data_IF_296578679066
#
_entry.id   IF_296578679066
#
_cell.length_a   1.000
_cell.length_b   1.000
_cell.length_c   1.000
_cell.angle_alpha   90.00
_cell.angle_beta   90.00
_cell.angle_gamma   90.00
#
_symmetry.space_group_name_H-M   'P 1'
#
loop_
_entity.id
_entity.type
_entity.pdbx_description
1 polymer ?
#
# COMPACT_ATOMS: atom_id res chain seq x y z
N UNK A 1 -55.82 22.40 -34.86
CA UNK A 1 -55.08 22.53 -36.45
C UNK A 1 -53.93 21.81 -36.78
N UNK A 2 -53.73 20.29 -37.25
CA UNK A 2 -54.26 19.95 -38.49
C UNK A 2 -53.06 19.53 -39.68
N UNK A 3 -52.85 18.35 -39.70
CA UNK A 3 -52.06 17.80 -40.66
C UNK A 3 -50.95 16.91 -40.21
N UNK A 4 -50.81 15.67 -40.29
CA UNK A 4 -50.96 14.60 -41.13
C UNK A 4 -50.09 14.47 -42.70
N UNK A 5 -49.49 13.47 -42.64
CA UNK A 5 -49.52 12.11 -43.66
C UNK A 5 -47.84 11.24 -43.44
N UNK A 6 -48.09 10.55 -43.54
CA UNK A 6 -47.06 8.99 -43.86
C UNK A 6 -47.55 8.43 -45.36
N UNK A 7 -47.29 8.11 -46.00
CA UNK A 7 -45.98 6.87 -46.07
C UNK A 7 -45.46 7.21 -47.18
N UNK A 8 -44.40 5.83 -47.55
CA UNK A 8 -43.74 5.39 -48.86
C UNK A 8 -42.58 4.91 -48.66
N UNK A 9 -42.53 2.81 -48.41
CA UNK A 9 -42.03 2.23 -49.61
C UNK A 9 -40.63 1.95 -49.72
N UNK A 10 -39.98 0.91 -48.96
CA UNK A 10 -39.38 -0.21 -49.74
C UNK A 10 -39.17 -0.05 -51.82
N UNK A 11 -38.01 -0.42 -52.31
CA UNK A 11 -37.87 -1.93 -52.45
C UNK A 11 -36.58 -2.43 -52.42
N UNK A 12 -36.14 -3.51 -51.97
CA UNK A 12 -35.07 -4.96 -52.17
C UNK A 12 -34.26 -4.67 -53.05
N UNK A 13 -33.37 -5.18 -53.23
CA UNK A 13 -31.99 -5.38 -54.25
C UNK A 13 -30.70 -6.27 -53.59
N UNK A 14 -30.93 -7.70 -53.58
CA UNK A 14 -30.55 -8.55 -53.73
C UNK A 14 -29.16 -8.66 -54.16
N UNK A 15 -27.65 -9.15 -53.69
CA UNK A 15 -26.91 -10.03 -54.57
C UNK A 15 -25.33 -10.29 -53.08
N UNK A 16 -25.35 -11.77 -52.85
CA UNK A 16 -25.04 -12.58 -52.65
C UNK A 16 -23.81 -12.97 -53.46
N UNK A 17 -22.86 -13.76 -53.34
CA UNK A 17 -21.47 -14.02 -52.41
C UNK A 17 -20.23 -13.96 -52.89
N UNK A 18 -19.05 -13.33 -52.32
CA UNK A 18 -17.80 -13.89 -53.04
C UNK A 18 -16.82 -14.62 -51.24
N UNK A 19 -16.62 -15.14 -51.06
CA UNK A 19 -15.92 -16.30 -50.10
C UNK A 19 -15.05 -15.81 -50.62
N UNK A 20 -13.84 -15.25 -48.80
CA UNK A 20 -12.62 -15.46 -49.26
C UNK A 20 -12.02 -16.03 -48.02
N UNK A 21 -11.23 -17.10 -48.23
CA UNK A 21 -11.07 -17.78 -47.61
C UNK A 21 -9.96 -17.20 -46.18
N UNK A 22 -9.92 -18.08 -44.84
CA UNK A 22 -9.52 -17.84 -43.88
C UNK A 22 -8.09 -17.94 -43.75
N UNK A 23 -7.16 -17.15 -43.23
CA UNK A 23 -5.60 -17.30 -43.46
C UNK A 23 -5.24 -18.00 -42.44
N UNK A 24 -3.81 -18.88 -42.09
CA UNK A 24 -3.24 -19.69 -41.49
C UNK A 24 -3.14 -19.03 -40.18
N UNK A 25 -3.50 -19.61 -38.86
CA UNK A 25 -3.02 -19.11 -37.84
C UNK A 25 -1.51 -19.51 -37.15
N UNK A 26 -1.33 -18.22 -36.86
CA UNK A 26 0.73 -19.00 -36.63
C UNK A 26 0.66 -18.89 -35.15
N UNK A 27 0.79 -20.01 -34.33
CA UNK A 27 0.65 -20.20 -33.23
C UNK A 27 2.23 -19.46 -32.51
N UNK A 28 1.71 -18.75 -31.68
CA UNK A 28 3.09 -18.52 -30.99
C UNK A 28 4.04 -19.63 -29.94
N UNK A 29 5.39 -19.34 -30.72
CA UNK A 29 6.72 -20.00 -30.44
C UNK A 29 6.66 -20.43 -28.58
N UNK A 30 6.87 -21.52 -28.57
CA UNK A 30 7.27 -22.09 -27.36
C UNK A 30 8.47 -21.42 -26.49
N UNK A 31 8.69 -20.68 -24.84
CA UNK A 31 9.92 -20.30 -25.02
C UNK A 31 10.94 -21.20 -24.61
N UNK A 32 12.14 -21.36 -25.09
CA UNK A 32 13.42 -22.25 -25.00
C UNK A 32 13.67 -22.21 -23.13
N UNK A 33 13.98 -24.05 -23.03
CA UNK A 33 14.33 -24.37 -21.94
C UNK A 33 15.31 -23.87 -21.37
N UNK A 34 15.72 -23.50 -20.24
CA UNK A 34 17.30 -23.29 -19.80
C UNK A 34 18.36 -24.66 -19.85
N UNK A 35 19.45 -24.25 -20.12
CA UNK A 35 20.52 -25.10 -20.86
C UNK A 35 21.16 -25.42 -19.03
N UNK A 36 21.01 -26.73 -19.04
CA UNK A 36 21.54 -27.71 -17.92
C UNK A 36 23.64 -26.87 -17.49
N UNK A 37 24.10 -26.78 -16.50
CA UNK A 37 25.29 -26.88 -16.24
C UNK A 37 26.10 -27.85 -16.37
N UNK A 38 27.32 -27.65 -17.46
CA UNK A 38 28.11 -28.67 -17.55
C UNK A 38 29.18 -29.03 -16.18
N UNK A 39 29.19 -30.64 -16.70
CA UNK A 39 29.56 -31.29 -15.52
C UNK A 39 31.29 -31.21 -15.22
N UNK A 40 31.81 -31.26 -13.99
CA UNK A 40 32.73 -31.11 -12.98
C UNK A 40 33.54 -32.03 -13.36
N UNK A 41 35.19 -32.48 -13.40
CA UNK A 41 35.61 -33.34 -13.81
C UNK A 41 36.25 -34.06 -12.60
N UNK A 42 36.14 -35.18 -12.30
CA UNK A 42 36.91 -35.92 -11.15
C UNK A 42 38.28 -35.91 -11.19
N UNK A 43 39.11 -36.33 -10.00
CA UNK A 43 40.53 -35.97 -9.98
C UNK A 43 40.63 -36.72 -8.71
N UNK A 44 41.06 -38.19 -8.89
CA UNK A 44 41.37 -38.97 -8.04
C UNK A 44 42.93 -38.58 -7.50
N UNK A 45 43.50 -38.75 -6.99
CA UNK A 45 44.76 -38.18 -6.02
C UNK A 45 44.97 -38.06 -4.98
N UNK A 46 45.68 -39.45 -4.33
CA UNK A 46 45.66 -39.54 -2.81
C UNK A 46 47.16 -39.91 -2.64
N UNK A 47 47.63 -39.01 -2.33
CA UNK A 47 49.46 -39.37 -1.97
C UNK A 47 49.85 -39.68 -0.60
N UNK A 48 50.84 -40.21 -0.48
CA UNK A 48 51.00 -41.09 0.37
C UNK A 48 52.05 -40.51 1.64
N UNK A 49 51.58 -41.73 2.69
CA UNK A 49 52.29 -41.26 3.84
C UNK A 49 53.62 -41.78 3.49
N UNK A 50 54.89 -40.50 4.38
CA UNK A 50 56.05 -41.01 4.89
C UNK A 50 56.61 -40.69 6.55
N UNK A 51 56.75 -41.38 7.10
CA UNK A 51 57.44 -41.48 8.45
C UNK A 51 58.91 -41.06 8.77
N UNK A 52 59.29 -40.54 9.41
CA UNK A 52 60.46 -40.42 10.46
C UNK A 52 60.60 -38.93 11.01
N UNK A 53 60.68 -38.80 12.29
CA UNK A 53 61.64 -39.34 12.70
C UNK A 53 62.86 -38.53 13.29
N UNK A 54 62.96 -38.07 14.62
CA UNK A 54 64.10 -37.54 15.06
C UNK A 54 64.49 -36.17 15.75
N UNK A 55 64.60 -36.12 17.04
CA UNK A 55 65.07 -35.68 18.51
C UNK A 55 66.24 -34.94 18.17
N UNK A 56 66.41 -33.74 18.82
CA UNK A 56 67.58 -33.06 19.47
C UNK A 56 67.17 -31.95 19.88
N UNK A 57 67.92 -31.94 21.28
CA UNK A 57 67.54 -31.22 22.30
C UNK A 57 68.66 -30.12 22.07
N UNK A 58 68.12 -28.57 22.67
CA UNK A 58 69.51 -27.70 22.19
C UNK A 58 69.17 -25.97 23.12
N UNK A 59 69.69 -26.02 24.19
CA UNK A 59 69.76 -24.95 25.03
C UNK A 59 70.34 -24.12 24.53
N UNK A 60 70.04 -22.56 24.98
CA UNK A 60 70.47 -21.62 24.37
C UNK A 60 70.12 -20.15 24.35
N UNK A 61 70.25 -19.53 25.83
CA UNK A 61 69.70 -18.34 26.34
C UNK A 61 70.21 -17.13 25.66
N UNK A 62 69.81 -15.94 25.36
CA UNK A 62 69.86 -14.58 24.27
C UNK A 62 69.47 -13.72 24.87
N UNK A 63 69.64 -12.80 25.68
CA UNK A 63 68.94 -11.39 25.93
C UNK A 63 68.59 -10.16 24.97
N UNK A 64 67.61 -9.68 25.47
CA UNK A 64 67.44 -8.19 25.35
C UNK A 64 67.33 -7.93 24.09
N UNK A 65 66.10 -7.38 23.54
CA UNK A 65 65.70 -6.47 22.29
C UNK A 65 64.33 -6.20 22.21
N UNK A 66 64.26 -5.13 23.11
CA UNK A 66 62.58 -4.38 23.31
C UNK A 66 62.56 -3.53 21.81
N UNK A 67 62.19 -4.31 20.46
CA UNK A 67 61.77 -3.88 19.55
C UNK A 67 60.65 -3.22 19.71
N UNK A 68 59.99 -1.88 19.29
CA UNK A 68 59.34 -1.24 19.55
C UNK A 68 58.85 -1.26 18.26
N UNK A 69 57.47 -1.99 17.88
CA UNK A 69 56.83 -2.18 17.07
C UNK A 69 56.49 -1.17 16.51
N UNK A 70 56.81 -0.42 15.45
CA UNK A 70 56.07 0.61 14.94
C UNK A 70 54.83 0.04 14.56
N UNK A 71 53.79 0.42 15.09
CA UNK A 71 52.49 0.24 14.78
C UNK A 71 52.36 0.86 13.80
N UNK A 72 51.42 -0.31 12.55
CA UNK A 72 51.53 0.88 11.21
C UNK A 72 50.28 1.44 11.14
N UNK A 73 50.44 2.99 10.65
CA UNK A 73 49.56 3.74 10.70
C UNK A 73 47.91 3.31 10.20
N UNK A 74 46.74 3.43 10.71
CA UNK A 74 45.58 3.61 10.09
C UNK A 74 45.04 3.41 9.15
N UNK A 75 44.67 2.45 7.85
CA UNK A 75 44.81 2.87 6.67
C UNK A 75 43.52 3.94 6.69
N UNK A 76 44.77 4.74 5.73
CA UNK A 76 44.00 6.22 5.56
C UNK A 76 43.04 6.44 4.99
N UNK A 77 42.18 6.90 5.98
CA UNK A 77 40.48 7.50 5.96
C UNK A 77 40.31 7.95 4.14
N UNK A 78 40.03 7.65 3.10
CA UNK A 78 39.65 7.20 2.12
C UNK A 78 38.82 9.16 2.27
N UNK A 79 39.23 9.97 1.55
CA UNK A 79 38.57 11.40 1.88
C UNK A 79 37.07 11.15 1.15
N UNK A 80 36.04 11.80 1.79
CA UNK A 80 35.09 11.64 0.99
C UNK A 80 34.72 12.17 -0.70
N UNK A 81 35.83 12.74 -0.85
CA UNK A 81 35.69 13.69 -2.59
C UNK A 81 36.30 11.97 -3.27
N UNK A 82 37.31 11.42 -2.49
CA UNK A 82 37.71 10.21 -3.54
C UNK A 82 36.63 9.15 -3.64
N UNK A 83 35.60 8.76 -2.65
CA UNK A 83 34.40 7.84 -2.69
C UNK A 83 33.58 8.83 -3.58
N UNK A 84 33.32 9.56 -3.56
CA UNK A 84 32.18 10.90 -5.09
C UNK A 84 33.15 10.45 -6.11
N UNK A 85 34.48 10.54 -6.26
CA UNK A 85 34.46 9.86 -7.59
C UNK A 85 34.68 8.83 -8.37
N UNK A 86 34.94 7.93 -7.45
CA UNK A 86 34.78 6.55 -7.54
C UNK A 86 33.21 6.09 -7.59
N UNK A 87 32.06 6.80 -6.79
CA UNK A 87 30.76 6.23 -7.15
C UNK A 87 30.26 7.18 -7.60
N UNK A 88 30.60 7.88 -8.55
CA UNK A 88 30.13 9.31 -9.96
C UNK A 88 29.05 8.48 -10.77
N UNK A 89 29.34 7.12 -11.22
CA UNK A 89 28.48 6.08 -11.85
C UNK A 89 27.08 6.00 -11.19
N UNK A 90 26.84 6.06 -10.07
CA UNK A 90 25.92 5.34 -9.13
C UNK A 90 25.38 6.93 -8.80
N UNK A 91 25.83 8.26 -8.81
CA UNK A 91 25.34 9.51 -8.39
C UNK A 91 24.97 9.49 -9.43
N UNK A 92 25.40 10.02 -10.68
CA UNK A 92 24.34 9.99 -12.15
C UNK A 92 23.44 9.56 -12.35
N UNK A 93 23.42 7.74 -11.74
CA UNK A 93 22.12 7.05 -11.82
C UNK A 93 21.10 7.60 -10.88
N UNK A 94 21.29 8.26 -9.71
CA UNK A 94 20.41 8.03 -8.97
C UNK A 94 19.64 9.85 -9.42
N UNK A 95 20.65 10.91 -10.25
CA UNK A 95 19.89 12.02 -10.61
C UNK A 95 18.92 11.80 -10.82
N UNK A 96 17.93 11.30 -12.25
CA UNK A 96 17.22 11.52 -12.61
C UNK A 96 16.31 11.04 -11.26
N UNK A 97 16.08 9.75 -10.83
CA UNK A 97 15.15 9.74 -9.54
C UNK A 97 15.13 10.72 -8.77
N UNK A 98 16.04 11.18 -8.44
CA UNK A 98 16.75 12.43 -7.27
C UNK A 98 15.75 13.72 -8.05
N UNK A 99 15.61 13.88 -9.21
CA UNK A 99 15.02 15.28 -9.94
C UNK A 99 13.90 14.96 -9.85
N UNK A 100 13.10 13.65 -10.47
CA UNK A 100 11.74 13.28 -10.17
C UNK A 100 11.13 13.84 -8.61
N UNK A 101 11.72 13.11 -7.54
CA UNK A 101 11.53 13.40 -6.40
C UNK A 101 10.90 14.65 -6.27
N UNK A 102 12.80 15.39 -6.11
CA UNK A 102 12.04 16.92 -5.91
C UNK A 102 11.29 17.86 -6.70
N UNK A 103 11.03 17.43 -7.60
CA UNK A 103 9.93 18.48 -8.47
C UNK A 103 8.80 17.79 -8.12
N UNK A 104 8.52 16.74 -8.25
CA UNK A 104 6.95 16.73 -8.00
C UNK A 104 6.45 16.25 -6.42
N UNK A 105 7.43 16.04 -5.38
CA UNK A 105 7.26 15.89 -4.29
C UNK A 105 7.13 17.49 -3.32
N UNK A 106 8.80 17.67 -3.61
CA UNK A 106 9.48 18.99 -2.90
C UNK A 106 8.44 20.33 -3.66
N UNK A 107 8.52 20.40 -4.64
CA UNK A 107 8.27 21.97 -5.32
C UNK A 107 6.52 21.97 -4.76
N UNK A 108 5.31 20.66 -4.78
CA UNK A 108 4.23 21.04 -4.38
C UNK A 108 4.39 21.24 -3.22
N UNK A 109 4.91 21.19 -1.89
CA UNK A 109 5.30 20.95 -0.37
C UNK A 109 5.60 22.55 -0.64
N UNK A 110 6.53 23.66 -1.22
CA UNK A 110 6.43 24.88 -0.77
C UNK A 110 5.25 25.80 -1.21
N UNK A 111 3.85 24.58 -1.90
CA UNK A 111 2.91 25.41 -2.45
C UNK A 111 2.11 25.49 -1.45
N UNK A 112 2.26 24.78 -0.28
CA UNK A 112 1.58 24.95 1.36
C UNK A 112 1.84 26.32 1.70
N UNK A 113 2.73 26.93 1.28
CA UNK A 113 2.53 28.64 1.66
C UNK A 113 1.29 29.18 1.41
N UNK A 114 0.24 29.11 0.89
CA UNK A 114 -0.90 29.70 0.60
C UNK A 114 -1.52 29.14 1.70
N UNK A 115 -1.49 28.49 2.44
CA UNK A 115 -2.38 28.40 4.18
C UNK A 115 -2.42 29.60 4.98
N UNK A 116 -0.94 30.58 4.49
CA UNK A 116 -0.80 31.68 5.24
C UNK A 116 -1.09 33.02 4.04
N UNK A 117 -1.56 32.79 2.89
CA UNK A 117 -2.46 33.73 2.49
C UNK A 117 -3.65 33.73 2.12
N UNK A 118 -4.55 34.46 1.64
CA UNK A 118 -5.58 34.44 1.31
C UNK A 118 -5.78 34.41 -0.19
N UNK A 119 -5.74 33.51 -0.53
CA UNK A 119 -5.04 32.93 -1.99
C UNK A 119 -6.15 32.85 -2.89
N UNK A 120 -6.40 34.02 -3.95
CA UNK A 120 -7.21 33.56 -5.19
C UNK A 120 -6.23 33.39 -6.58
N UNK A 121 -6.49 32.55 -7.36
CA UNK A 121 -5.62 31.63 -8.19
C UNK A 121 -6.06 32.78 -9.59
N UNK A 122 -7.07 33.65 -9.47
CA UNK A 122 -7.96 34.59 -10.61
C UNK A 122 -7.54 35.63 -10.24
N UNK A 123 -6.63 36.32 -9.48
CA UNK A 123 -6.17 37.26 -9.12
C UNK A 123 -5.08 38.34 -10.54
N UNK A 124 -4.49 37.25 -10.87
CA UNK A 124 -3.43 37.23 -11.74
C UNK A 124 -3.55 36.34 -12.87
N UNK A 125 -2.48 36.98 -13.82
CA UNK A 125 -2.50 35.86 -15.18
C UNK A 125 -1.70 34.93 -14.95
N UNK A 126 -1.08 34.24 -13.96
CA UNK A 126 0.11 33.32 -13.62
C UNK A 126 -0.19 33.21 -12.08
N UNK A 127 -0.04 31.81 -12.26
CA UNK A 127 0.27 31.43 -10.32
C UNK A 127 0.90 31.98 -10.08
N UNK A 128 2.27 32.51 -10.41
CA UNK A 128 3.28 33.47 -9.43
C UNK A 128 2.62 34.72 -9.45
N UNK A 129 1.74 35.58 -9.70
CA UNK A 129 1.58 36.67 -9.91
C UNK A 129 0.72 36.59 -9.37
N UNK A 130 -0.82 36.23 -9.17
CA UNK A 130 -1.74 35.52 -8.18
C UNK A 130 -0.97 35.26 -6.61
N UNK A 131 -0.22 34.32 -6.67
CA UNK A 131 0.33 33.98 -5.56
C UNK A 131 1.12 35.71 -5.12
N UNK A 132 1.38 36.64 -5.65
CA UNK A 132 2.42 37.71 -5.30
C UNK A 132 1.43 39.04 -4.69
N UNK A 133 0.09 38.51 -5.34
CA UNK A 133 -1.07 39.60 -5.00
C UNK A 133 -1.99 39.42 -4.19
N UNK A 134 -1.79 38.03 -3.99
CA UNK A 134 -2.96 37.64 -2.33
C UNK A 134 -2.22 38.37 -0.98
N UNK A 135 -2.81 38.22 -0.93
CA UNK A 135 -2.55 38.90 0.87
C UNK A 135 -2.34 37.79 1.48
N UNK A 136 -1.08 38.80 2.48
CA UNK A 136 -0.80 37.97 3.73
C UNK A 136 -1.07 37.97 4.42
N UNK A 137 -2.45 36.77 5.28
CA UNK A 137 -3.24 36.93 6.61
C UNK A 137 -2.53 36.19 7.92
N UNK A 138 -1.23 35.45 7.59
CA UNK A 138 -0.53 34.76 8.46
C UNK A 138 -1.41 33.63 9.02
N UNK A 139 -1.36 33.49 10.57
CA UNK A 139 -2.21 32.28 10.96
C UNK A 139 -3.90 32.24 10.64
N UNK A 140 -4.71 33.27 10.12
CA UNK A 140 -6.00 33.16 10.52
C UNK A 140 -6.41 32.03 9.49
N UNK A 141 -6.19 31.57 8.54
CA UNK A 141 -6.80 30.23 8.15
C UNK A 141 -6.59 29.07 9.55
N UNK A 142 -5.80 28.75 10.25
CA UNK A 142 -5.83 27.94 11.22
C UNK A 142 -6.42 28.44 11.91
N UNK A 143 -6.58 29.61 12.31
CA UNK A 143 -7.51 29.92 13.46
C UNK A 143 -9.09 30.08 13.15
N UNK A 144 -9.65 29.88 11.61
CA UNK A 144 -10.95 29.52 10.90
C UNK A 144 -11.08 27.85 11.11
N UNK A 145 -10.49 27.30 10.56
CA UNK A 145 -10.36 25.58 10.66
C UNK A 145 -10.94 25.00 12.21
N UNK A 146 -10.18 26.08 13.05
CA UNK A 146 -10.34 25.39 14.64
C UNK A 146 -11.53 25.86 15.22
N UNK A 147 -12.27 26.58 14.93
CA UNK A 147 -13.34 27.14 14.89
C UNK A 147 -14.40 26.35 13.89
N UNK A 148 -14.04 26.38 12.97
CA UNK A 148 -15.06 25.72 11.83
C UNK A 148 -15.65 23.83 12.63
N UNK A 149 -16.99 23.62 12.87
CA UNK A 149 -17.43 22.69 13.73
C UNK A 149 -17.96 21.66 12.53
N UNK A 150 -17.57 21.90 10.88
CA UNK A 150 -17.70 20.73 9.93
C UNK A 150 -16.33 20.35 9.99
N UNK A 151 -15.20 21.07 10.19
CA UNK A 151 -13.49 20.10 10.04
C UNK A 151 -13.68 19.58 11.29
N UNK A 152 -14.02 19.82 12.60
CA UNK A 152 -14.15 18.44 13.54
C UNK A 152 -15.01 17.74 13.09
N UNK A 153 -16.28 17.94 12.44
CA UNK A 153 -17.04 16.32 11.96
C UNK A 153 -16.59 15.92 10.77
N UNK A 154 -15.65 16.14 10.38
CA UNK A 154 -14.57 15.56 9.07
C UNK A 154 -13.68 14.76 9.73
N UNK A 155 -13.11 15.08 10.90
CA UNK A 155 -12.08 14.81 12.11
C UNK A 155 -12.52 13.49 12.60
N UNK A 156 -13.50 13.68 13.25
CA UNK A 156 -14.59 12.58 14.03
C UNK A 156 -14.53 11.70 13.01
N UNK A 157 -15.46 11.72 11.94
CA UNK A 157 -15.98 10.78 10.66
C UNK A 157 -14.48 9.89 10.53
N UNK A 158 -13.30 10.69 10.30
CA UNK A 158 -12.35 10.08 9.81
C UNK A 158 -11.62 8.80 11.23
N UNK A 159 -11.65 9.47 11.90
CA UNK A 159 -10.72 8.87 13.03
C UNK A 159 -11.80 7.90 13.42
N UNK A 160 -13.40 7.79 13.22
CA UNK A 160 -14.11 6.70 13.31
C UNK A 160 -14.13 5.43 12.56
N UNK A 161 -13.90 6.13 11.27
CA UNK A 161 -14.29 4.94 10.31
C UNK A 161 -12.30 4.39 10.30
N UNK A 162 -11.54 5.29 10.72
CA UNK A 162 -10.33 4.62 10.67
C UNK A 162 -10.51 3.38 11.57
N UNK A 163 -10.59 3.55 12.96
CA UNK A 163 -10.96 3.00 13.77
C UNK A 163 -12.01 1.52 13.35
N UNK A 164 -12.92 1.58 13.09
CA UNK A 164 -13.52 0.54 12.62
C UNK A 164 -13.03 -0.10 11.27
N UNK A 165 -11.70 0.22 10.64
CA UNK A 165 -10.91 -0.23 9.77
C UNK A 165 -9.62 -0.46 10.34
N UNK A 166 -9.83 -0.06 11.14
CA UNK A 166 -8.28 -1.09 11.83
C UNK A 166 -8.66 -2.06 12.67
N UNK A 167 -9.90 -2.31 13.59
CA UNK A 167 -10.46 -3.59 14.49
C UNK A 167 -11.24 -4.43 12.91
N UNK A 168 -11.94 -4.51 12.04
CA UNK A 168 -12.39 -5.19 11.64
C UNK A 168 -11.67 -5.55 9.89
N UNK A 169 -11.29 -4.40 9.52
CA UNK A 169 -10.35 -5.01 8.14
C UNK A 169 -8.82 -5.31 8.32
N UNK A 170 -7.53 -4.47 9.09
CA UNK A 170 -6.44 -5.11 9.60
C UNK A 170 -5.94 -6.37 9.36
N UNK A 171 -7.21 -7.11 10.59
CA UNK A 171 -6.74 -8.63 11.20
C UNK A 171 -7.45 -9.32 9.75
N UNK A 172 -8.16 -9.23 9.11
CA UNK A 172 -8.84 -10.18 7.75
C UNK A 172 -7.92 -10.78 6.57
N UNK A 173 -6.76 -9.72 6.50
CA UNK A 173 -5.82 -10.13 5.59
C UNK A 173 -4.71 -11.38 5.92
N UNK A 174 -4.42 -10.74 7.86
CA UNK A 174 -3.77 -11.95 8.37
C UNK A 174 -4.49 -13.89 8.68
N UNK A 175 -5.63 -13.06 9.25
CA UNK A 175 -6.52 -14.15 9.02
C UNK A 175 -6.42 -15.28 7.59
N UNK A 176 -6.79 -14.50 6.64
CA UNK A 176 -6.82 -15.31 5.34
C UNK A 176 -5.55 -15.44 4.47
N UNK A 177 -4.24 -15.12 5.07
CA UNK A 177 -2.73 -15.72 4.92
C UNK A 177 -2.78 -16.44 5.46
N UNK A 178 -3.23 -17.11 6.87
CA UNK A 178 -3.08 -17.78 7.55
C UNK A 178 -4.28 -19.13 7.31
N UNK A 179 -5.28 -18.66 6.68
CA UNK A 179 -6.29 -19.90 6.09
C UNK A 179 -5.41 -20.51 5.15
N UNK A 180 -4.80 -19.60 3.78
CA UNK A 180 -4.45 -19.70 2.79
C UNK A 180 -3.26 -20.74 2.77
N UNK A 181 -2.42 -20.49 3.92
CA UNK A 181 -1.18 -20.90 4.10
C UNK A 181 -1.45 -22.62 4.77
N UNK A 182 -2.64 -22.32 5.06
CA UNK A 182 -2.96 -24.42 5.70
C UNK A 182 -3.57 -25.21 4.70
N UNK A 183 -3.99 -24.43 2.82
CA UNK A 183 -4.22 -25.30 2.12
C UNK A 183 -2.93 -26.02 1.54
N UNK A 184 -3.35 -27.21 1.61
CA UNK A 184 -2.18 -28.11 0.99
C UNK A 184 -1.93 -28.70 -0.14
N UNK A 185 -3.12 -28.34 -0.57
CA UNK A 185 -3.33 -28.86 -2.23
C UNK A 185 -2.66 -26.95 -3.48
N UNK A 186 -1.58 -27.34 -4.01
CA UNK A 186 -0.85 -26.12 -4.44
C UNK A 186 -1.90 -25.75 -5.83
N UNK A 187 -2.60 -26.28 -6.42
CA UNK A 187 -3.51 -25.65 -7.69
C UNK A 187 -4.83 -24.93 -6.32
N UNK A 188 -5.47 -25.73 -5.44
CA UNK A 188 -6.20 -24.91 -4.57
C UNK A 188 -5.87 -23.99 -4.05
N UNK A 189 -4.65 -23.90 -3.53
CA UNK A 189 -4.54 -22.59 -3.08
C UNK A 189 -3.75 -21.54 -3.98
N UNK A 190 -3.61 -21.30 -5.29
CA UNK A 190 -3.19 -20.68 -6.45
C UNK A 190 -4.56 -20.14 -6.98
N UNK A 191 -5.59 -20.33 -6.29
CA UNK A 191 -6.93 -20.85 -7.39
C UNK A 191 -7.58 -19.40 -6.15
N UNK A 192 -7.38 -20.04 -4.94
CA UNK A 192 -8.29 -19.13 -4.02
C UNK A 192 -6.80 -17.90 -3.60
N UNK A 193 -5.97 -18.02 -4.29
CA UNK A 193 -5.05 -16.66 -3.68
C UNK A 193 -5.56 -15.57 -5.17
N UNK A 194 -6.09 -16.17 -6.58
CA UNK A 194 -6.24 -15.76 -7.94
C UNK A 194 -7.70 -15.24 -7.58
N UNK A 195 -8.69 -15.74 -6.64
CA UNK A 195 -10.29 -15.17 -6.77
C UNK A 195 -10.15 -13.93 -5.88
N UNK A 196 -9.12 -14.52 -4.39
CA UNK A 196 -8.98 -13.07 -3.31
C UNK A 196 -7.88 -11.99 -3.76
N UNK A 197 -7.25 -11.89 -4.96
CA UNK A 197 -6.41 -10.62 -5.49
C UNK A 197 -7.26 -10.03 -6.56
N UNK A 198 -8.48 -11.05 -7.32
CA UNK A 198 -9.07 -9.73 -8.32
C UNK A 198 -9.80 -8.75 -7.80
N UNK A 199 -10.72 -8.89 -7.05
CA UNK A 199 -11.51 -7.80 -6.50
C UNK A 199 -10.15 -6.18 -6.17
N UNK A 200 -9.23 -6.32 -5.95
CA UNK A 200 -8.00 -5.33 -5.82
C UNK A 200 -7.72 -4.37 -7.11
N UNK A 201 -8.05 -5.27 -8.26
CA UNK A 201 -7.89 -4.80 -9.41
C UNK A 201 -8.95 -3.85 -9.99
N UNK A 202 -10.39 -3.53 -9.47
CA UNK A 202 -11.32 -3.36 -10.19
C UNK A 202 -11.44 -1.48 -9.42
N UNK A 203 -11.35 -0.76 -10.42
CA UNK A 203 -12.01 0.85 -9.97
C UNK A 203 -13.14 0.98 -8.72
N UNK A 204 -13.26 1.82 -7.98
CA UNK A 204 -14.24 2.06 -6.82
C UNK A 204 -15.50 2.36 -7.74
N UNK A 205 -15.47 2.91 -9.14
CA UNK A 205 -16.46 3.00 -9.57
C UNK A 205 -17.84 2.09 -9.63
N UNK A 206 -16.43 1.16 -10.19
CA UNK A 206 -17.14 -0.46 -10.61
C UNK A 206 -17.24 -0.83 -9.52
N UNK A 207 -16.76 -0.90 -8.02
CA UNK A 207 -17.02 -1.70 -6.89
C UNK A 207 -18.21 -1.19 -6.37
N UNK A 208 -18.36 0.49 -6.37
CA UNK A 208 -19.60 1.04 -5.79
C UNK A 208 -21.05 0.61 -6.53
N UNK A 209 -20.72 0.46 -8.18
CA UNK A 209 -21.95 0.34 -8.90
C UNK A 209 -22.34 -1.15 -8.33
N UNK A 210 -21.29 -2.12 -8.10
CA UNK A 210 -21.49 -3.31 -7.95
C UNK A 210 -22.70 -3.80 -6.98
N UNK A 211 -21.66 -3.21 -5.98
CA UNK A 211 -22.44 -2.91 -4.35
C UNK A 211 -23.95 -2.13 -4.44
N UNK A 212 -23.95 -1.30 -5.31
CA UNK A 212 -25.15 -0.29 -5.25
C UNK A 212 -26.56 -1.45 -6.29
N UNK A 213 -25.89 -2.28 -6.73
CA UNK A 213 -26.85 -3.32 -7.67
C UNK A 213 -27.30 -4.38 -7.13
N UNK A 214 -26.21 -4.25 -5.75
CA UNK A 214 -27.09 -5.82 -4.44
C UNK A 214 -27.47 -5.24 -3.75
N UNK A 215 -27.04 -3.77 -3.15
CA UNK A 215 -27.48 -3.23 -1.52
C UNK A 215 -28.55 -2.09 -1.76
N UNK A 216 -28.39 -1.41 -3.05
CA UNK A 216 -29.12 -0.17 -3.40
C UNK A 216 -30.79 -0.17 -3.23
N UNK A 217 -31.42 0.57 -3.16
CA UNK A 217 -32.83 0.66 -2.54
C UNK A 217 -33.38 0.07 -4.16
N UNK A 218 -33.04 -0.05 -4.87
CA UNK A 218 -33.33 -0.65 -6.52
C UNK A 218 -32.69 -2.21 -6.71
N UNK A 219 -31.55 -2.43 -6.03
CA UNK A 219 -30.56 -3.41 -5.82
C UNK A 219 -31.70 -4.87 -5.73
N UNK A 220 -31.12 -6.01 -6.22
CA UNK A 220 -31.76 -7.49 -5.85
C UNK A 220 -32.10 -7.44 -4.66
N UNK A 221 -31.39 -7.07 -3.79
CA UNK A 221 -31.81 -8.15 -2.23
C UNK A 221 -33.22 -6.91 -2.15
N UNK A 222 -33.48 -5.57 -2.60
CA UNK A 222 -34.76 -4.83 -2.33
C UNK A 222 -35.65 -5.22 -2.87
N UNK A 223 -35.35 -5.65 -4.34
CA UNK A 223 -36.87 -6.47 -5.42
C UNK A 223 -36.72 -7.68 -4.74
N UNK A 224 -35.97 -8.52 -4.35
CA UNK A 224 -36.59 -10.13 -3.40
C UNK A 224 -37.04 -9.33 -2.27
N UNK A 225 -37.01 -8.55 -1.41
CA UNK A 225 -37.64 -8.32 -0.60
C UNK A 225 -39.04 -7.83 -0.84
N UNK A 226 -39.41 -6.89 -1.53
CA UNK A 226 -40.57 -6.12 -2.14
C UNK A 226 -41.62 -7.54 -2.52
N UNK A 227 -40.91 -8.47 -3.94
CA UNK A 227 -41.56 -9.41 -4.15
C UNK A 227 -42.36 -10.54 -2.71
N UNK A 228 -41.86 -10.75 -1.50
CA UNK A 228 -41.46 -11.43 -0.85
C UNK A 228 -42.84 -10.72 0.54
N UNK A 229 -43.10 -9.44 -0.03
CA UNK A 229 -44.04 -8.29 0.97
C UNK A 229 -43.46 -8.37 2.37
N UNK A 230 -42.29 -8.72 2.43
CA UNK A 230 -41.80 -8.05 3.26
C UNK A 230 -41.09 -6.77 3.51
N UNK A 231 -41.99 -5.56 3.91
CA UNK A 231 -42.38 -4.44 3.01
C UNK A 231 -41.36 -3.36 4.60
N UNK A 232 -40.86 -2.65 3.69
CA UNK A 232 -39.63 -1.57 4.46
C UNK A 232 -38.28 -1.03 2.90
N UNK A 233 -38.44 0.14 3.20
CA UNK A 233 -37.15 0.55 2.07
C UNK A 233 -35.61 0.25 2.73
N UNK A 234 -35.66 -1.10 1.86
CA UNK A 234 -34.32 -1.68 1.98
C UNK A 234 -33.54 -1.13 1.16
N UNK A 235 -32.13 -0.03 1.32
CA UNK A 235 -31.33 0.66 1.00
C UNK A 235 -29.96 0.87 1.80
N UNK A 236 -28.97 -0.32 2.09
CA UNK A 236 -27.84 0.32 2.10
C UNK A 236 -26.82 1.48 2.02
N UNK A 237 -27.38 1.44 0.62
CA UNK A 237 -26.28 2.45 0.30
C UNK A 237 -26.29 4.10 0.56
N UNK A 238 -27.77 4.27 0.93
CA UNK A 238 -27.84 5.84 1.55
C UNK A 238 -28.52 5.73 3.05
N UNK A 239 -27.82 4.94 3.84
CA UNK A 239 -28.17 4.75 4.98
C UNK A 239 -26.98 5.69 5.95
N UNK A 240 -27.06 6.48 6.71
CA UNK A 240 -25.88 6.99 7.20
C UNK A 240 -25.29 6.31 8.64
N UNK A 241 -26.51 5.80 8.91
CA UNK A 241 -25.81 4.73 10.35
C UNK A 241 -25.23 3.67 9.95
N UNK A 242 -25.58 3.28 8.58
CA UNK A 242 -24.53 1.81 8.33
C UNK A 242 -23.62 2.37 6.84
N UNK A 243 -23.10 3.59 6.99
CA UNK A 243 -22.79 4.18 5.77
C UNK A 243 -20.76 3.36 6.52
N UNK A 244 -20.52 3.58 7.81
CA UNK A 244 -18.92 3.49 8.30
C UNK A 244 -18.26 1.99 8.28
N UNK A 245 -19.69 1.46 8.31
CA UNK A 245 -19.60 -0.19 7.86
C UNK A 245 -19.83 -1.12 6.67
N UNK A 246 -20.56 -0.01 6.10
CA UNK A 246 -20.38 -0.71 4.19
C UNK A 246 -19.52 -0.25 3.75
N UNK A 247 -18.03 1.06 3.69
CA UNK A 247 -17.39 1.29 3.31
C UNK A 247 -16.36 0.85 3.79
N UNK A 248 -16.09 0.26 5.73
CA UNK A 248 -15.39 -0.75 5.93
C UNK A 248 -15.21 -1.82 4.74
N UNK A 249 -16.74 -2.29 4.32
CA UNK A 249 -16.90 -3.87 4.12
C UNK A 249 -17.01 -3.84 2.71
N UNK A 250 -16.71 -2.91 1.89
CA UNK A 250 -16.01 -2.82 0.64
C UNK A 250 -14.94 -2.78 0.39
N UNK A 251 -14.61 -2.28 1.56
CA UNK A 251 -12.87 -1.80 1.78
C UNK A 251 -12.03 -3.57 1.72
N UNK A 252 -12.89 -4.03 2.44
CA UNK A 252 -12.27 -5.56 2.98
C UNK A 252 -12.14 -6.46 1.43
N UNK A 253 -13.71 -6.56 0.92
CA UNK A 253 -13.89 -7.11 -0.30
C UNK A 253 -12.80 -7.12 -1.28
N UNK A 254 -12.11 -5.59 -1.61
CA UNK A 254 -11.85 -4.93 -2.58
C UNK A 254 -9.99 -5.15 -2.29
N UNK A 255 -9.56 -4.78 -1.05
CA UNK A 255 -8.03 -5.05 -0.98
C UNK A 255 -7.94 -5.94 0.52
N UNK A 256 -8.43 -6.88 0.81
CA UNK A 256 -7.84 -7.72 1.89
C UNK A 256 -7.10 -8.25 1.30
N UNK A 257 -8.05 -8.87 -0.02
CA UNK A 257 -6.77 -9.84 -1.29
C UNK A 257 -5.31 -9.47 -1.21
N UNK A 258 -5.32 -8.40 -1.87
CA UNK A 258 -3.61 -7.55 -1.74
C UNK A 258 -3.02 -7.62 -0.27
N UNK A 259 -3.47 -7.27 0.55
CA UNK A 259 -2.85 -7.33 1.85
C UNK A 259 -2.34 -8.98 2.25
N UNK A 260 -2.92 -10.26 1.53
CA UNK A 260 -2.32 -11.18 1.74
C UNK A 260 -0.87 -11.25 1.46
N UNK A 261 -0.48 -11.25 0.41
CA UNK A 261 0.62 -11.42 -0.27
C UNK A 261 1.78 -10.69 0.51
N UNK A 262 1.89 -9.99 1.54
CA UNK A 262 3.03 -9.40 2.32
C UNK A 262 2.76 -10.39 3.58
N UNK A 263 1.80 -11.05 4.54
CA UNK A 263 1.71 -11.56 4.96
C UNK A 263 2.13 -13.40 4.60
N UNK A 264 1.75 -13.51 3.19
CA UNK A 264 2.67 -14.88 2.96
C UNK A 264 3.76 -14.90 2.56
N UNK A 265 4.50 -13.73 2.51
CA UNK A 265 5.45 -13.67 1.62
C UNK A 265 6.70 -13.89 3.22
N UNK A 266 5.90 -13.52 4.65
CA UNK A 266 6.79 -13.78 5.72
C UNK A 266 6.66 -14.88 6.20
N UNK A 267 5.32 -15.70 5.94
CA UNK A 267 5.39 -16.85 6.17
C UNK A 267 6.18 -17.57 5.54
N UNK A 268 6.58 -17.34 4.32
CA UNK A 268 7.65 -18.42 3.11
C UNK A 268 8.79 -18.25 3.92
N UNK A 269 9.26 -16.87 5.03
CA UNK A 269 10.80 -17.16 5.38
C UNK A 269 10.59 -17.90 6.61
N UNK A 270 9.61 -18.05 6.98
CA UNK A 270 10.08 -18.97 8.64
C UNK A 270 10.93 -20.33 8.40
N UNK A 271 11.73 -20.78 9.12
CA UNK A 271 12.16 -21.92 8.91
C UNK A 271 11.10 -23.23 9.20
N UNK A 272 11.44 -24.05 8.34
CA UNK A 272 10.50 -25.20 7.68
C UNK A 272 10.89 -26.45 8.96
N UNK A 273 12.15 -26.45 9.62
CA UNK A 273 12.60 -27.28 10.72
C UNK A 273 12.01 -27.09 11.96
N UNK A 274 11.33 -26.09 12.48
CA UNK A 274 10.70 -25.63 13.24
C UNK A 274 9.57 -26.47 13.45
N UNK A 275 8.31 -26.22 12.08
CA UNK A 275 7.22 -27.53 11.72
C UNK A 275 7.77 -28.56 12.36
N UNK A 276 8.57 -29.06 11.91
CA UNK A 276 8.79 -30.61 11.31
C UNK A 276 9.20 -31.14 13.32
N UNK A 277 10.20 -30.16 13.75
CA UNK A 277 10.27 -30.46 15.02
C UNK A 277 9.04 -30.62 16.35
N UNK A 278 8.12 -29.55 16.02
CA UNK A 278 6.90 -29.51 16.68
C UNK A 278 5.60 -30.37 16.11
N UNK A 279 6.16 -31.03 15.06
CA UNK A 279 5.31 -32.86 14.71
C UNK A 279 6.05 -33.48 15.37
N UNK A 280 7.42 -33.92 15.35
CA UNK A 280 8.06 -34.95 15.97
C UNK A 280 7.30 -34.69 17.37
N UNK A 281 7.63 -33.56 18.01
CA UNK A 281 7.11 -33.58 19.35
C UNK A 281 5.35 -33.45 19.45
N UNK A 282 4.33 -33.87 18.52
CA UNK A 282 2.90 -34.43 18.90
C UNK A 282 2.27 -32.91 18.84
N UNK A 283 3.09 -31.78 18.36
CA UNK A 283 2.16 -30.46 17.84
C UNK A 283 0.85 -30.53 17.03
N UNK A 284 -0.19 -30.49 17.40
CA UNK A 284 -1.15 -30.12 16.21
C UNK A 284 -1.01 -29.19 15.49
N UNK A 285 -1.82 -29.04 14.27
CA UNK A 285 -1.89 -27.50 13.74
C UNK A 285 -2.27 -26.29 14.35
N UNK A 286 -3.21 -26.13 15.53
CA UNK A 286 -4.09 -25.29 16.18
C UNK A 286 -2.27 -24.92 16.97
N UNK A 287 -1.48 -26.02 17.79
CA UNK A 287 -0.44 -25.05 18.69
C UNK A 287 0.47 -25.22 17.72
N UNK A 288 1.06 -25.48 16.31
CA UNK A 288 1.93 -25.16 15.68
C UNK A 288 1.63 -23.47 14.94
N UNK A 289 0.24 -23.30 15.14
CA UNK A 289 -0.34 -22.20 14.26
C UNK A 289 0.11 -20.79 15.54
N UNK A 290 -0.54 -20.95 16.56
CA UNK A 290 -0.04 -19.81 17.87
C UNK A 290 0.92 -19.90 18.71
N UNK A 291 1.74 -20.91 18.44
CA UNK A 291 3.75 -20.83 19.04
C UNK A 291 4.77 -20.81 18.14
N UNK A 292 4.63 -20.68 16.69
CA UNK A 292 5.47 -20.89 15.95
C UNK A 292 5.07 -19.51 14.36
N UNK A 293 3.83 -20.07 13.74
CA UNK A 293 3.16 -18.85 13.30
C UNK A 293 3.33 -17.90 12.92
N UNK A 294 2.10 -17.25 13.95
CA UNK A 294 2.03 -16.16 14.75
C UNK A 294 2.79 -15.41 15.79
N UNK A 295 3.47 -15.94 16.68
CA UNK A 295 5.07 -15.33 16.48
C UNK A 295 6.02 -15.06 15.49
N UNK A 296 6.11 -15.81 14.51
CA UNK A 296 7.16 -15.40 13.49
C UNK A 296 6.09 -13.92 12.72
N UNK A 297 5.26 -13.78 12.83
CA UNK A 297 4.52 -12.77 11.90
C UNK A 297 4.55 -11.16 12.95
N UNK A 298 4.81 -11.51 14.05
CA UNK A 298 4.38 -10.48 15.14
C UNK A 298 5.21 -9.38 14.60
N UNK A 299 6.42 -9.14 14.15
CA UNK A 299 7.25 -8.08 13.53
C UNK A 299 7.06 -7.40 12.12
N UNK A 300 6.09 -8.51 11.42
CA UNK A 300 5.23 -7.72 10.18
C UNK A 300 4.55 -7.33 10.67
N UNK A 301 3.04 -7.38 11.15
CA UNK A 301 2.01 -7.30 11.82
C UNK A 301 2.54 -6.19 12.35
N UNK A 302 3.44 -5.86 13.61
CA UNK A 302 3.97 -4.26 13.97
C UNK A 302 4.43 -3.05 13.26
N UNK A 303 4.56 -3.82 11.98
CA UNK A 303 5.69 -2.94 10.85
C UNK A 303 4.17 -2.49 10.38
N UNK A 304 3.51 -2.99 9.99
CA UNK A 304 1.91 -2.78 8.87
C UNK A 304 0.91 -2.04 9.88
N UNK A 305 0.84 -2.50 10.99
CA UNK A 305 0.46 -1.58 12.43
C UNK A 305 0.38 -0.20 12.42
N UNK A 306 2.10 -0.02 12.40
CA UNK A 306 2.72 1.64 12.69
C UNK A 306 2.54 1.94 11.51
N UNK A 307 2.56 1.42 10.14
CA UNK A 307 2.04 2.04 8.69
C UNK A 307 0.89 2.61 8.85
N UNK A 308 -0.46 1.60 9.35
CA UNK A 308 -1.78 2.17 9.21
C UNK A 308 -2.15 2.90 10.40
N UNK A 309 -1.57 3.27 11.36
CA UNK A 309 -1.77 4.45 11.71
C UNK A 309 -0.85 5.23 11.87
N UNK A 310 -0.01 5.35 10.95
CA UNK A 310 0.67 6.57 10.14
C UNK A 310 -0.86 7.04 9.13
N UNK A 311 -1.44 6.50 8.31
CA UNK A 311 -2.53 6.63 7.79
C UNK A 311 -3.76 7.39 8.62
N UNK A 312 -3.75 7.37 9.78
CA UNK A 312 -4.89 7.10 10.43
C UNK A 312 -6.20 8.59 9.94
N UNK A 313 -5.18 9.23 9.52
CA UNK A 313 -6.23 10.39 8.82
C UNK A 313 -6.11 10.47 7.03
N UNK A 314 -6.38 9.13 6.67
CA UNK A 314 -6.06 9.11 5.23
C UNK A 314 -7.11 7.89 4.94
N UNK A 315 -8.58 7.69 4.86
CA UNK A 315 -9.43 7.16 4.34
C UNK A 315 -9.96 7.07 3.52
N UNK A 316 -10.11 5.94 2.72
CA UNK A 316 -10.33 5.88 1.63
C UNK A 316 -11.20 7.44 1.13
N UNK A 317 -10.28 8.30 0.22
CA UNK A 317 -10.85 9.28 -0.52
C UNK A 317 -11.83 9.01 -1.76
N UNK A 318 -11.34 8.42 -2.65
CA UNK A 318 -12.47 8.05 -4.39
C UNK A 318 -13.47 6.87 -3.56
N UNK A 319 -13.23 6.25 -2.61
CA UNK A 319 -14.82 5.61 -2.30
C UNK A 319 -15.75 6.39 -1.73
N UNK A 320 -15.25 7.55 -0.59
CA UNK A 320 -15.97 7.92 0.03
C UNK A 320 -16.30 8.96 -0.94
N UNK A 321 -15.82 10.00 -1.57
CA UNK A 321 -16.21 11.19 -2.57
C UNK A 321 -16.78 10.58 -3.43
N UNK A 322 -16.87 8.91 -3.60
CA UNK A 322 -18.08 8.80 -5.04
C UNK A 322 -19.87 8.46 -4.08
N UNK A 323 -19.81 8.09 -2.73
CA UNK A 323 -20.83 7.99 -2.18
C UNK A 323 -21.54 9.00 -1.49
N UNK A 324 -20.53 10.09 -0.69
CA UNK A 324 -21.00 10.64 -0.09
C UNK A 324 -22.47 12.11 0.11
N UNK A 325 -22.75 11.92 -1.32
CA UNK A 325 -23.84 12.93 -2.09
C UNK A 325 -24.99 11.99 -1.28
N UNK A 326 -25.03 10.79 -1.59
CA UNK A 326 -26.31 9.85 -1.59
C UNK A 326 -26.55 9.38 -0.30
N UNK A 327 -25.75 9.73 1.05
CA UNK A 327 -25.71 9.61 2.59
C UNK A 327 -25.97 10.72 3.16
N UNK A 328 -25.42 11.94 2.62
CA UNK A 328 -25.08 13.21 2.98
C UNK A 328 -23.70 13.27 3.71
N UNK A 329 -23.58 15.10 3.70
CA UNK A 329 -22.30 15.32 4.53
C UNK A 329 -21.70 15.09 6.18
N UNK A 330 -22.81 14.82 6.38
CA UNK A 330 -22.53 15.10 7.90
C UNK A 330 -22.14 13.64 8.78
N UNK A 331 -22.50 12.23 7.56
CA UNK A 331 -21.93 10.57 8.13
C UNK A 331 -20.85 10.57 7.14
N UNK A 332 -21.05 11.21 6.05
CA UNK A 332 -19.64 10.90 5.27
C UNK A 332 -18.52 11.70 5.06
N UNK A 333 -18.37 12.80 5.34
CA UNK A 333 -17.25 13.83 5.39
C UNK A 333 -16.14 13.51 6.04
N UNK A 334 -15.28 13.29 5.28
CA UNK A 334 -13.93 12.38 5.70
C UNK A 334 -13.04 14.13 5.43
N UNK A 335 -11.65 13.90 6.39
CA UNK A 335 -10.65 15.01 6.36
C UNK A 335 -10.34 15.63 5.03
N UNK A 336 -10.28 14.15 4.14
CA UNK A 336 -9.54 14.54 2.39
C UNK A 336 -10.86 15.08 1.35
N UNK A 337 -11.97 14.26 1.43
CA UNK A 337 -13.32 15.08 0.90
C UNK A 337 -13.33 16.33 1.52
N UNK A 338 -13.31 16.82 2.68
CA UNK A 338 -13.57 18.34 3.31
C UNK A 338 -12.76 18.90 2.47
N UNK A 339 -10.85 18.75 2.28
CA UNK A 339 -9.83 19.42 1.72
C UNK A 339 -10.46 19.68 0.27
N UNK A 340 -11.16 18.37 0.02
CA UNK A 340 -11.01 18.80 -1.44
C UNK A 340 -12.26 19.36 -1.70
N UNK A 341 -13.52 19.53 -1.05
CA UNK A 341 -14.48 20.33 -1.24
C UNK A 341 -13.96 21.89 -0.97
N UNK A 342 -13.60 22.37 0.37
CA UNK A 342 -12.77 23.55 0.08
C UNK A 342 -12.43 24.57 -0.63
N UNK A 343 -11.38 23.62 -1.27
CA UNK A 343 -9.89 23.51 -1.59
C UNK A 343 -10.50 23.67 -3.31
N UNK A 344 -11.52 22.97 -3.71
CA UNK A 344 -11.57 22.97 -5.30
C UNK A 344 -12.47 23.10 -5.61
N UNK A 345 -13.97 22.66 -4.96
CA UNK A 345 -15.05 22.96 -5.15
C UNK A 345 -15.70 24.63 -4.73
N UNK A 346 -15.00 25.03 -3.48
CA UNK A 346 -15.42 26.13 -3.04
C UNK A 346 -14.01 27.16 -3.58
N UNK A 347 -13.43 27.02 -3.96
CA UNK A 347 -11.76 27.88 -4.32
C UNK A 347 -11.46 28.01 -3.14
N UNK A 348 -11.03 28.04 -1.87
CA UNK A 348 -10.62 28.52 -0.89
C UNK A 348 -9.72 27.88 -0.67
N UNK A 349 -8.41 28.25 -1.33
CA UNK A 349 -7.04 27.26 -1.54
C UNK A 349 -6.05 27.27 0.28
N UNK A 350 -6.34 28.36 0.10
CA UNK A 350 -5.83 28.95 1.48
C UNK A 350 -5.94 28.37 2.75
N UNK A 351 -7.12 28.02 3.14
CA UNK A 351 -7.68 27.21 4.26
C UNK A 351 -7.33 25.99 3.93
N UNK A 352 -8.10 25.13 2.77
CA UNK A 352 -7.50 23.31 2.18
C UNK A 352 -6.04 23.35 2.40
N UNK A 353 -5.34 24.22 2.50
CA UNK A 353 -3.76 24.20 2.55
C UNK A 353 -3.39 24.12 3.82
N UNK A 354 -4.03 25.01 4.68
CA UNK A 354 -4.15 25.06 6.28
C UNK A 354 -4.41 23.84 6.99
N UNK A 355 -5.70 23.38 6.47
CA UNK A 355 -6.16 21.41 6.96
C UNK A 355 -5.04 20.97 6.45
N UNK A 356 -4.75 20.92 5.05
CA UNK A 356 -3.63 19.45 4.54
C UNK A 356 -2.42 19.82 5.48
N UNK A 357 -2.30 21.11 5.78
CA UNK A 357 -0.74 21.15 6.89
C UNK A 357 -0.81 20.68 8.11
N UNK A 358 -1.99 20.85 8.57
CA UNK A 358 -2.39 20.45 9.99
C UNK A 358 -2.51 18.88 9.75
N UNK A 359 -3.05 18.23 9.15
CA UNK A 359 -3.58 16.90 8.67
C UNK A 359 -2.22 15.93 8.42
N UNK A 360 -1.01 16.70 8.09
CA UNK A 360 0.30 16.12 7.93
C UNK A 360 1.14 16.46 8.58
N UNK A 361 0.92 17.53 9.92
CA UNK A 361 1.77 16.92 11.05
C UNK A 361 1.33 16.53 11.57
N UNK A 362 -0.16 16.37 12.00
CA UNK A 362 -0.69 15.07 13.06
C UNK A 362 -0.70 13.48 12.53
N UNK A 363 -0.51 13.30 11.13
CA UNK A 363 0.09 12.07 11.10
C UNK A 363 1.37 11.97 11.09
N UNK A 364 1.99 12.87 10.44
CA UNK A 364 3.65 12.61 11.29
C UNK A 364 3.78 12.08 12.78
N UNK A 365 2.87 12.71 13.36
CA UNK A 365 3.08 13.00 15.33
C UNK A 365 2.46 11.70 15.35
N UNK A 366 1.14 10.87 14.43
CA UNK A 366 0.65 9.35 15.17
C UNK A 366 2.37 8.36 14.60
N UNK A 367 2.85 8.40 13.61
CA UNK A 367 3.68 8.02 12.74
C UNK A 367 4.49 7.72 14.05
N UNK A 368 5.53 8.84 14.30
CA UNK A 368 6.13 8.70 15.55
C UNK A 368 6.22 8.11 16.88
N UNK A 369 4.37 8.08 17.04
CA UNK A 369 4.05 7.84 18.44
C UNK A 369 4.03 6.19 18.29
N UNK A 370 3.26 5.64 17.07
CA UNK A 370 3.35 4.32 16.98
C UNK A 370 4.42 3.82 16.75
N UNK A 371 5.34 4.36 15.98
CA UNK A 371 6.74 3.35 16.10
C UNK A 371 7.47 3.40 17.41
N UNK A 372 7.03 4.47 18.22
CA UNK A 372 7.67 4.43 19.57
C UNK A 372 6.86 3.36 20.46
N UNK A 373 5.80 3.06 20.56
CA UNK A 373 5.28 2.08 20.67
C UNK A 373 5.48 1.14 20.71
N UNK A 374 5.83 0.71 19.27
CA UNK A 374 6.57 -0.55 18.27
C UNK A 374 7.46 -1.08 19.04
N UNK A 375 8.24 0.03 19.57
CA UNK A 375 9.66 -0.19 20.61
C UNK A 375 9.76 -0.83 21.78
N UNK A 376 8.47 0.06 22.38
CA UNK A 376 8.47 -0.25 23.49
C UNK A 376 8.13 -1.83 24.28
N UNK A 377 7.16 -2.11 22.85
CA UNK A 377 6.92 -3.39 23.14
C UNK A 377 7.78 -4.98 22.57
N UNK A 378 8.54 -4.32 22.23
CA UNK A 378 10.37 -4.86 21.99
C UNK A 378 10.09 -5.54 20.53
N UNK A 379 9.23 -4.59 19.34
CA UNK A 379 9.38 -4.79 17.85
C UNK A 379 9.91 -4.53 17.30
N UNK A 380 10.46 -4.31 16.35
CA UNK A 380 11.13 -3.45 15.27
C UNK A 380 10.42 -2.35 14.51
N UNK A 381 10.42 -1.04 15.18
CA UNK A 381 9.74 -0.13 14.27
C UNK A 381 10.18 0.51 12.66
N UNK A 382 9.74 1.09 12.45
CA UNK A 382 9.96 1.80 10.77
C UNK A 382 11.20 2.29 10.90
N UNK A 383 11.60 3.44 12.11
CA UNK A 383 12.64 4.10 12.50
C UNK A 383 13.56 3.25 13.51
N UNK A 384 15.12 3.09 13.02
CA UNK A 384 15.75 2.60 13.84
C UNK A 384 16.19 3.43 15.08
N UNK A 385 16.06 3.09 16.23
CA UNK A 385 17.08 4.12 17.50
C UNK A 385 17.75 4.51 16.78
#
# INVERSE_FOLDING_TARGET
VSHSTAPGEAPAGNTGPTGTAPAPHLAPAAPAAPAAPAGSPTADGEPPHADGGGGGDGHGGGSGGRGKTKASPPPGGITRRHRLRRDRSLVLMTLPALLLVLVFAYVPLLGNVVAFKEFDPYLGDSFTESFALSPWIGGENFQRMWEDPYFWSAVENTLLIFLIQLVFFFPVPILLALLINSIIGPRVRAWAQGVLYLPHFFSWVLVITVFQQILGGAGIIAQTMRERGWGGGFDLMTDPGFFKFLITFQAIWKDAGWGIIVFLAALAAVNHELYEAAAADGAGRWRRMWHITLPALRPVIALLLVLRVGDALTVGFEQILLQRTAVGTGAAEVLDTYVWNVGLENGDFGYAAAVGIVKGVFGLCLVLAANKTAHLLGEQGVYKK
#
